data_IF_190587489874
#
_entry.id   IF_190587489874
#
_cell.length_a   1.000
_cell.length_b   1.000
_cell.length_c   1.000
_cell.angle_alpha   90.00
_cell.angle_beta   90.00
_cell.angle_gamma   90.00
#
_symmetry.space_group_name_H-M   'P 1'
#
loop_
_entity.id
_entity.type
_entity.pdbx_description
1 polymer ?
#
# COMPACT_ATOMS: atom_id res chain seq x y z
N UNK A 1 -2.65 4.54 -24.27
CA UNK A 1 -1.93 5.08 -23.22
C UNK A 1 -1.10 4.42 -23.10
N UNK A 2 0.24 5.30 -22.64
CA UNK A 2 1.80 4.27 -22.27
C UNK A 2 1.49 3.83 -20.75
N UNK A 3 1.94 2.83 -20.91
CA UNK A 3 1.85 1.70 -19.40
C UNK A 3 0.91 0.90 -18.51
N UNK A 4 -0.31 0.54 -20.19
CA UNK A 4 -1.42 0.12 -19.84
C UNK A 4 -0.78 -1.35 -19.57
N UNK A 5 -0.63 -1.59 -20.18
CA UNK A 5 0.17 -3.15 -19.94
C UNK A 5 0.51 -3.74 -18.23
N UNK A 6 1.69 -2.82 -17.80
CA UNK A 6 2.32 -2.16 -16.41
C UNK A 6 0.64 -2.36 -15.03
N UNK A 7 0.27 -1.15 -15.91
CA UNK A 7 -0.94 -1.45 -15.01
C UNK A 7 -1.90 -2.46 -14.67
N UNK A 8 -1.94 -2.96 -16.09
CA UNK A 8 -3.14 -4.29 -15.38
C UNK A 8 -2.35 -5.36 -14.92
N UNK A 9 -0.91 -5.73 -15.26
CA UNK A 9 -0.01 -6.69 -14.35
C UNK A 9 -0.49 -6.26 -12.80
N UNK A 10 -0.06 -4.90 -12.54
CA UNK A 10 0.20 -4.44 -11.23
C UNK A 10 -1.36 -4.47 -10.48
N UNK A 11 -2.25 -4.49 -11.37
CA UNK A 11 -3.62 -4.71 -10.74
C UNK A 11 -4.09 -6.26 -10.70
N UNK A 12 -3.22 -7.27 -11.43
CA UNK A 12 -3.65 -8.83 -10.52
C UNK A 12 -3.23 -9.07 -10.23
N UNK A 13 -1.60 -8.43 -9.10
CA UNK A 13 -0.70 -8.53 -8.10
C UNK A 13 -1.83 -8.09 -6.72
N UNK A 14 -2.10 -6.81 -7.14
CA UNK A 14 -2.87 -6.12 -6.00
C UNK A 14 -4.39 -7.01 -5.46
N UNK A 15 -4.93 -7.26 -6.71
CA UNK A 15 -6.19 -8.72 -6.81
C UNK A 15 -5.45 -10.30 -5.58
N UNK A 16 -4.14 -10.28 -6.12
CA UNK A 16 -3.84 -11.61 -5.75
C UNK A 16 -3.70 -11.40 -4.23
N UNK A 17 -2.91 -10.08 -3.80
CA UNK A 17 -2.63 -10.00 -2.16
C UNK A 17 -3.98 -9.45 -1.98
N UNK A 18 -5.08 -9.28 -2.08
CA UNK A 18 -6.45 -8.89 -1.98
C UNK A 18 -7.03 -10.24 -1.11
N UNK A 19 -6.97 -11.02 -2.04
CA UNK A 19 -7.76 -12.41 -2.24
C UNK A 19 -6.69 -13.41 -0.91
N UNK A 20 -5.86 -13.64 -1.14
CA UNK A 20 -4.55 -14.15 -0.30
C UNK A 20 -5.22 -13.45 1.11
N UNK A 21 -5.29 -12.00 1.08
CA UNK A 21 -5.66 -12.15 2.77
C UNK A 21 -6.49 -12.10 2.87
N UNK A 22 -7.99 -12.21 2.09
CA UNK A 22 -9.31 -13.33 2.42
C UNK A 22 -9.05 -14.82 3.05
N UNK A 23 -8.09 -15.44 2.48
CA UNK A 23 -7.88 -16.85 2.57
C UNK A 23 -7.37 -16.82 4.16
N UNK A 24 -6.27 -16.24 4.57
CA UNK A 24 -5.81 -15.77 5.45
C UNK A 24 -6.73 -15.16 6.79
N UNK A 25 -7.88 -14.45 6.54
CA UNK A 25 -9.03 -14.33 7.80
C UNK A 25 -9.75 -15.29 7.61
N UNK A 26 -9.97 -16.04 7.05
CA UNK A 26 -10.83 -17.49 6.84
C UNK A 26 -10.12 -18.99 7.91
N UNK A 27 -8.77 -18.82 7.63
CA UNK A 27 -8.12 -19.90 8.26
C UNK A 27 -7.16 -19.19 9.56
N UNK A 28 -7.79 -17.89 10.09
CA UNK A 28 -7.34 -17.08 11.11
C UNK A 28 -8.85 -17.46 12.19
N UNK A 29 -9.94 -17.49 11.76
CA UNK A 29 -10.73 -17.63 12.16
C UNK A 29 -10.93 -19.10 12.56
N UNK A 30 -10.70 -20.19 12.06
CA UNK A 30 -10.92 -21.17 12.29
C UNK A 30 -10.10 -21.93 13.34
N UNK A 31 -8.44 -21.37 13.15
CA UNK A 31 -7.91 -21.48 14.59
C UNK A 31 -8.24 -20.34 16.18
N UNK A 32 -8.55 -21.70 16.91
CA UNK A 32 -9.17 -21.17 18.14
C UNK A 32 -8.22 -19.65 18.91
N UNK A 33 -7.14 -19.56 17.84
CA UNK A 33 -6.18 -18.34 18.48
C UNK A 33 -7.09 -16.83 18.64
N UNK A 34 -7.52 -16.26 19.53
CA UNK A 34 -7.53 -14.76 19.60
C UNK A 34 -6.29 -14.22 17.89
N UNK A 35 -6.99 -13.82 17.32
CA UNK A 35 -5.87 -12.55 16.83
C UNK A 35 -5.28 -12.06 17.69
N UNK A 36 -3.52 -11.68 17.71
CA UNK A 36 -3.06 -10.94 18.19
C UNK A 36 -3.43 -9.48 17.66
N UNK A 37 -3.54 -8.17 18.96
CA UNK A 37 -4.10 -6.83 17.93
C UNK A 37 -3.60 -6.30 17.00
N UNK A 38 -1.95 -6.78 16.35
CA UNK A 38 -1.09 -6.02 15.73
C UNK A 38 -1.24 -7.12 14.58
N UNK A 39 -1.58 -8.46 14.56
CA UNK A 39 -2.09 -8.93 13.20
C UNK A 39 -3.47 -8.76 12.37
N UNK A 40 -4.16 -8.00 13.20
CA UNK A 40 -5.21 -7.43 12.16
C UNK A 40 -4.79 -6.13 11.74
N UNK A 41 -4.16 -5.58 12.63
CA UNK A 41 -3.64 -4.08 11.89
C UNK A 41 -2.81 -4.30 10.79
N UNK A 42 -1.94 -5.04 10.93
CA UNK A 42 -1.11 -5.73 9.48
C UNK A 42 -2.02 -6.43 8.41
N UNK A 43 -3.49 -7.16 8.35
CA UNK A 43 -4.31 -7.75 7.99
C UNK A 43 -4.76 -6.38 7.73
N UNK A 44 -5.17 -5.33 8.17
CA UNK A 44 -6.46 -4.42 7.84
C UNK A 44 -5.40 -3.54 6.65
N UNK A 45 -4.37 -3.13 7.02
CA UNK A 45 -2.85 -2.19 6.35
C UNK A 45 -2.84 -3.42 4.64
N UNK A 46 -2.42 -4.38 4.86
CA UNK A 46 -2.39 -5.64 3.71
C UNK A 46 -3.73 -4.84 2.69
N UNK A 47 -4.92 -5.06 3.43
CA UNK A 47 -6.11 -5.21 2.69
C UNK A 47 -6.99 -4.21 2.08
N UNK A 48 -6.07 -2.61 3.02
CA UNK A 48 -6.43 -1.42 2.32
C UNK A 48 -5.53 -0.88 1.53
N UNK A 49 -4.16 -1.32 1.27
CA UNK A 49 -2.83 -0.72 0.55
C UNK A 49 -3.23 -1.88 -0.75
N UNK A 50 -3.87 -2.96 -0.85
CA UNK A 50 -4.13 -3.63 -2.10
C UNK A 50 -5.15 -3.59 -2.69
N UNK A 51 -6.50 -2.88 -2.06
CA UNK A 51 -7.42 -2.41 -2.71
C UNK A 51 -7.28 -0.90 -3.33
N UNK A 52 -6.59 0.05 -2.75
CA UNK A 52 -5.80 1.42 -2.90
C UNK A 52 -4.87 0.91 -4.48
N UNK A 53 -4.05 0.39 -4.25
CA UNK A 53 -3.22 -0.04 -5.59
C UNK A 53 -3.70 -0.69 -6.83
N UNK A 54 -4.76 -1.83 -6.56
CA UNK A 54 -5.87 -1.78 -7.47
C UNK A 54 -6.93 -0.44 -7.80
N UNK A 55 -7.44 -0.15 -7.05
CA UNK A 55 -8.25 1.34 -7.74
C UNK A 55 -7.22 2.09 -8.14
N UNK A 56 -6.23 2.43 -8.05
CA UNK A 56 -5.13 3.12 -8.88
C UNK A 56 -4.76 2.99 -9.86
N UNK A 57 -4.40 1.63 -10.41
CA UNK A 57 -4.05 0.80 -11.31
C UNK A 57 -5.55 0.84 -12.18
N UNK A 58 -6.45 1.10 -12.11
CA UNK A 58 -7.72 1.09 -12.67
C UNK A 58 -7.96 2.46 -13.47
N UNK A 59 -8.02 3.43 -11.98
CA UNK A 59 -8.41 4.57 -12.39
C UNK A 59 -8.01 5.40 -13.63
N UNK A 60 -6.95 5.34 -13.96
CA UNK A 60 -6.21 6.10 -15.15
C UNK A 60 -7.08 5.50 -16.56
N UNK A 61 -7.35 3.98 -16.27
CA UNK A 61 -8.45 3.45 -17.64
C UNK A 61 -9.68 4.15 -17.48
N UNK A 62 -10.00 4.61 -16.94
CA UNK A 62 -11.46 5.28 -16.60
C UNK A 62 -11.39 7.31 -17.35
N UNK A 63 -10.34 7.41 -16.51
CA UNK A 63 -10.00 9.08 -17.28
C UNK A 63 -9.90 8.72 -18.91
N UNK A 64 -8.95 7.86 -19.60
CA UNK A 64 -8.83 7.63 -20.68
C UNK A 64 -10.27 7.55 -21.47
N UNK A 65 -11.20 6.59 -20.73
CA UNK A 65 -12.22 6.49 -21.34
C UNK A 65 -12.99 7.86 -21.41
N UNK A 66 -12.93 8.79 -20.70
CA UNK A 66 -13.82 10.18 -20.68
C UNK A 66 -12.85 10.91 -21.90
N UNK A 67 -11.44 10.95 -22.50
CA UNK A 67 -10.80 11.71 -23.04
C UNK A 67 -10.08 12.63 -22.41
N UNK A 68 -10.13 12.50 -21.05
CA UNK A 68 -9.37 13.18 -20.30
C UNK A 68 -7.71 13.15 -20.55
N UNK A 69 -7.29 14.27 -20.76
CA UNK A 69 -5.81 14.39 -21.33
C UNK A 69 -4.67 13.68 -20.25
N UNK A 70 -3.58 12.93 -20.88
CA UNK A 70 -3.05 12.37 -20.10
C UNK A 70 -2.60 13.04 -18.65
N UNK A 71 -1.83 14.26 -18.89
CA UNK A 71 -1.29 15.19 -17.92
C UNK A 71 -2.06 15.35 -17.19
N UNK A 72 -3.26 15.50 -17.01
CA UNK A 72 -4.46 15.85 -15.94
C UNK A 72 -4.69 13.91 -15.40
N UNK A 73 -4.79 13.41 -15.90
CA UNK A 73 -4.64 11.76 -15.48
C UNK A 73 -3.52 11.71 -14.38
N UNK A 74 -2.50 11.97 -15.25
CA UNK A 74 -0.85 11.35 -14.28
C UNK A 74 -1.45 12.48 -13.33
N UNK A 75 -1.30 13.80 -13.11
CA UNK A 75 -1.42 14.40 -12.17
C UNK A 75 -2.33 13.93 -11.19
N UNK A 76 -3.58 13.87 -11.25
CA UNK A 76 -4.92 13.79 -10.63
C UNK A 76 -4.69 12.48 -9.83
N UNK A 77 -4.16 11.03 -10.35
CA UNK A 77 -3.75 9.88 -9.84
C UNK A 77 -2.40 9.94 -8.97
N UNK A 78 -1.56 10.71 -9.23
CA UNK A 78 -0.58 11.18 -8.11
C UNK A 78 -0.51 11.76 -7.13
N UNK A 79 -1.81 12.99 -7.05
CA UNK A 79 -2.35 13.54 -5.88
C UNK A 79 -3.18 12.73 -5.51
N UNK A 80 -4.04 11.61 -5.49
CA UNK A 80 -4.48 11.08 -4.64
C UNK A 80 -3.54 9.71 -4.52
N UNK A 81 -2.69 9.39 -4.78
CA UNK A 81 -1.88 8.61 -3.94
C UNK A 81 -1.02 8.90 -3.23
N UNK A 82 -0.26 9.97 -3.50
CA UNK A 82 0.43 11.25 -2.12
C UNK A 82 -0.79 11.55 -0.78
N UNK A 83 -1.84 11.69 -0.84
CA UNK A 83 -3.27 11.83 0.24
C UNK A 83 -2.81 10.43 0.66
N UNK A 84 -3.04 9.61 -0.18
CA UNK A 84 -3.56 8.09 0.45
C UNK A 84 -2.21 7.88 1.63
N UNK A 85 -1.24 8.00 0.71
CA UNK A 85 0.46 7.45 1.18
C UNK A 85 0.38 8.57 2.95
N UNK A 86 0.14 9.34 2.48
CA UNK A 86 0.28 10.75 3.37
C UNK A 86 -0.61 9.92 4.84
N UNK A 87 -2.00 9.56 4.56
CA UNK A 87 -3.21 9.61 5.75
C UNK A 87 -2.68 8.07 6.19
N UNK A 88 -1.84 7.00 5.07
CA UNK A 88 -1.61 5.91 5.78
C UNK A 88 -0.68 5.20 7.04
N UNK A 89 0.77 6.61 6.23
CA UNK A 89 1.52 6.94 7.00
C UNK A 89 1.12 7.81 8.55
N UNK A 90 0.45 8.49 8.64
CA UNK A 90 -0.19 9.14 9.62
C UNK A 90 -1.32 7.83 10.60
N UNK A 91 -1.95 7.06 9.96
CA UNK A 91 -2.58 6.69 10.60
C UNK A 91 -1.54 5.02 11.47
N UNK A 92 -0.42 5.01 10.85
CA UNK A 92 0.23 4.02 11.24
C UNK A 92 1.51 4.43 12.31
N UNK A 93 2.19 5.48 12.15
CA UNK A 93 2.50 6.49 13.08
C UNK A 93 1.83 6.95 14.05
N UNK A 94 0.56 7.20 14.44
CA UNK A 94 -0.29 7.44 15.35
C UNK A 94 -0.37 6.26 16.16
N UNK A 95 -0.89 5.20 15.43
CA UNK A 95 -1.41 3.63 16.27
C UNK A 95 -0.22 3.02 17.05
N UNK A 96 1.15 3.67 16.55
CA UNK A 96 2.28 3.30 17.34
C UNK A 96 2.58 4.27 18.32
N UNK A 97 2.51 5.22 18.59
CA UNK A 97 3.20 5.53 19.60
C UNK A 97 2.61 5.54 20.52
N UNK A 98 1.28 5.18 19.94
CA UNK A 98 0.22 4.86 21.72
C UNK A 98 0.44 3.23 21.90
N UNK A 99 1.25 2.56 21.01
CA UNK A 99 1.74 1.42 21.58
C UNK A 99 3.23 1.02 21.92
N UNK A 100 3.62 2.15 21.77
CA UNK A 100 4.90 2.17 22.76
C UNK A 100 5.03 1.83 23.68
N UNK A 101 3.56 2.49 24.81
CA UNK A 101 3.25 2.75 25.94
C UNK A 101 2.70 1.32 26.38
N UNK A 102 2.56 0.59 25.37
CA UNK A 102 2.12 -1.07 25.83
C UNK A 102 2.91 -1.80 25.79
N UNK A 103 4.60 -1.75 25.25
CA UNK A 103 5.60 -2.94 25.35
C UNK A 103 5.54 -3.98 24.89
N UNK A 104 4.86 -3.92 23.40
CA UNK A 104 4.64 -5.25 22.13
C UNK A 104 5.87 -5.69 22.10
N UNK A 105 6.23 -7.42 22.35
CA UNK A 105 7.86 -7.39 22.33
C UNK A 105 7.79 -8.27 21.02
N UNK A 106 6.48 -8.71 19.66
CA UNK A 106 6.79 -8.23 18.65
C UNK A 106 6.91 -7.63 17.66
N UNK A 107 7.66 -6.03 18.09
CA UNK A 107 8.09 -5.18 17.29
C UNK A 107 8.94 -5.41 16.03
N UNK A 108 9.47 -5.43 15.21
CA UNK A 108 10.02 -4.93 14.18
C UNK A 108 9.98 -3.94 13.67
N UNK A 109 11.27 -2.97 14.09
CA UNK A 109 11.58 -2.00 14.13
C UNK A 109 12.16 -1.62 12.85
N UNK A 110 12.82 -2.65 12.21
CA UNK A 110 13.53 -2.25 10.92
C UNK A 110 12.68 -2.26 10.24
N UNK A 111 11.40 -2.97 9.58
CA UNK A 111 10.18 -2.86 8.63
C UNK A 111 9.58 -1.48 8.52
N UNK A 112 9.81 -0.96 9.56
CA UNK A 112 9.20 0.24 10.14
C UNK A 112 9.90 1.34 9.72
N UNK A 113 10.86 1.44 9.86
CA UNK A 113 12.14 2.31 9.76
C UNK A 113 12.37 2.70 8.23
N UNK A 114 12.19 1.18 7.72
CA UNK A 114 12.06 1.41 6.21
C UNK A 114 10.94 2.05 5.21
N UNK A 115 9.92 1.70 6.13
CA UNK A 115 8.74 1.95 5.40
C UNK A 115 8.66 3.42 6.13
N UNK A 116 8.84 3.97 6.77
CA UNK A 116 9.01 5.64 6.67
C UNK A 116 9.84 6.19 5.74
N UNK A 117 11.10 6.06 5.76
CA UNK A 117 12.00 6.35 4.57
C UNK A 117 10.99 6.00 3.32
N UNK A 118 10.96 5.15 2.62
CA UNK A 118 9.65 5.20 1.48
C UNK A 118 8.70 6.27 1.77
N UNK A 119 8.37 6.17 2.44
CA UNK A 119 6.96 7.25 2.59
C UNK A 119 7.31 8.56 2.41
N UNK A 120 8.57 8.49 3.35
CA UNK A 120 9.33 10.14 2.88
C UNK A 120 9.64 10.60 1.96
N UNK A 121 10.35 9.60 0.96
CA UNK A 121 10.41 9.97 -0.53
C UNK A 121 9.08 9.62 -1.26
N UNK A 122 8.49 9.38 -1.06
CA UNK A 122 7.67 9.05 -2.29
C UNK A 122 6.67 9.95 -2.02
N UNK A 123 6.22 10.40 -0.91
CA UNK A 123 5.12 11.53 -0.97
C UNK A 123 5.53 12.89 -1.69
N UNK A 124 7.14 13.31 -1.58
CA UNK A 124 7.63 14.28 -2.57
C UNK A 124 7.46 14.30 -3.61
N UNK A 125 7.67 13.23 -4.12
CA UNK A 125 7.64 12.59 -5.70
C UNK A 125 6.43 12.68 -6.05
N UNK A 126 5.24 12.40 -5.40
CA UNK A 126 4.04 12.00 -6.14
C UNK A 126 3.58 13.39 -5.69
N UNK A 127 3.61 14.27 -4.98
CA UNK A 127 3.17 15.70 -4.74
C UNK A 127 4.22 16.85 -5.83
N UNK A 128 5.30 16.41 -6.44
CA UNK A 128 5.97 16.96 -7.55
C UNK A 128 5.08 16.56 -8.82
N UNK A 129 4.94 15.36 -9.10
CA UNK A 129 4.60 14.88 -10.49
C UNK A 129 3.04 15.32 -10.56
N UNK A 130 2.31 15.51 -9.24
CA UNK A 130 0.77 16.39 -9.07
C UNK A 130 0.83 17.89 -9.62
N UNK A 131 2.08 18.49 -9.31
CA UNK A 131 1.98 19.62 -9.22
C UNK A 131 2.65 20.08 -10.86
N UNK A 132 3.07 19.16 -11.43
CA UNK A 132 4.04 19.24 -12.57
C UNK A 132 5.07 19.75 -12.50
N UNK A 133 6.02 19.83 -11.60
CA UNK A 133 6.90 20.48 -10.94
C UNK A 133 8.30 19.37 -11.42
N UNK A 134 8.92 19.83 -12.14
CA UNK A 134 10.35 18.35 -12.49
C UNK A 134 9.60 17.30 -13.33
N UNK A 135 8.64 16.77 -12.90
CA UNK A 135 8.23 15.28 -13.82
C UNK A 135 6.57 15.47 -14.33
N UNK A 136 6.63 16.86 -14.82
CA UNK A 136 5.97 16.93 -15.99
C UNK A 136 4.71 16.05 -16.03
N UNK A 137 3.98 15.09 -14.90
CA UNK A 137 2.89 14.91 -14.84
C UNK A 137 3.14 13.50 -15.69
N UNK A 138 4.49 12.64 -15.07
CA UNK A 138 4.85 11.81 -16.16
C UNK A 138 4.32 10.40 -15.57
N UNK A 139 4.10 9.45 -16.10
CA UNK A 139 3.11 8.02 -15.75
C UNK A 139 4.45 7.26 -15.07
N UNK A 140 5.91 7.63 -15.44
CA UNK A 140 7.01 7.19 -14.47
C UNK A 140 7.14 7.68 -13.19
N UNK A 141 6.68 9.09 -13.04
CA UNK A 141 6.55 9.50 -12.03
C UNK A 141 5.20 8.91 -10.70
N UNK A 142 3.80 8.26 -11.60
CA UNK A 142 3.28 7.64 -11.08
C UNK A 142 3.27 6.40 -10.24
N UNK A 143 4.21 5.92 -11.43
CA UNK A 143 4.62 4.68 -11.44
C UNK A 143 5.66 4.32 -9.92
N UNK A 144 6.32 4.92 -9.58
CA UNK A 144 7.22 4.88 -8.88
C UNK A 144 6.25 4.94 -7.06
N UNK A 145 5.46 5.58 -6.94
CA UNK A 145 4.03 5.43 -6.04
C UNK A 145 3.54 4.01 -6.22
N UNK A 146 2.76 3.43 -7.56
CA UNK A 146 2.27 2.43 -7.54
C UNK A 146 3.50 0.74 -6.78
N UNK A 147 4.29 1.26 -7.03
CA UNK A 147 5.84 0.33 -6.62
C UNK A 147 5.88 0.48 -5.03
N UNK A 148 5.69 1.57 -4.89
CA UNK A 148 5.39 2.13 -2.92
C UNK A 148 4.66 1.01 -2.62
N UNK A 149 3.40 0.76 -2.89
CA UNK A 149 2.27 0.40 -2.48
C UNK A 149 2.33 -0.91 -2.73
N UNK A 150 3.18 -1.97 -3.66
CA UNK A 150 3.16 -2.77 -4.04
C UNK A 150 4.80 -3.39 -2.71
N UNK A 151 5.44 -2.67 -2.78
CA UNK A 151 6.82 -3.36 -0.98
C UNK A 151 5.95 -3.03 0.02
N UNK A 152 5.14 -1.96 0.15
CA UNK A 152 4.26 -2.37 1.68
C UNK A 152 3.60 -3.32 1.38
N UNK A 153 2.67 -3.84 0.56
CA UNK A 153 1.76 -4.97 0.62
C UNK A 153 2.43 -5.98 1.07
N UNK A 154 3.80 -6.34 -0.10
CA UNK A 154 4.65 -7.11 0.50
C UNK A 154 5.08 -7.71 1.74
N UNK A 155 5.48 -6.23 2.00
CA UNK A 155 6.31 -5.97 3.76
C UNK A 155 5.10 -6.61 4.87
N UNK A 156 3.93 -6.36 4.38
CA UNK A 156 2.93 -6.71 5.50
C UNK A 156 2.52 -7.95 5.37
N UNK A 157 2.47 -8.91 4.15
CA UNK A 157 2.37 -10.04 3.98
C UNK A 157 3.26 -10.91 4.44
N UNK A 158 4.63 -10.71 4.43
CA UNK A 158 5.80 -11.65 4.85
C UNK A 158 5.89 -11.36 6.54
N UNK A 159 5.33 -10.40 6.68
CA UNK A 159 4.88 -10.03 8.51
C UNK A 159 3.88 -11.11 9.06
N UNK A 160 2.60 -11.15 8.13
CA UNK A 160 2.10 -12.02 8.41
C UNK A 160 2.14 -13.56 8.36
N UNK A 161 2.58 -13.69 7.53
CA UNK A 161 3.51 -15.54 7.30
C UNK A 161 4.38 -15.60 8.25
N UNK A 162 4.80 -14.59 9.28
CA UNK A 162 5.89 -15.34 10.47
C UNK A 162 5.13 -15.51 11.53
N UNK A 163 3.77 -14.95 11.48
CA UNK A 163 3.11 -15.01 12.93
C UNK A 163 2.32 -16.88 12.14
N UNK A 164 1.57 -17.38 11.08
CA UNK A 164 1.33 -19.03 11.08
C UNK A 164 1.95 -19.86 11.45
N UNK A 165 3.53 -19.04 11.21
CA UNK A 165 4.72 -20.37 12.07
C UNK A 165 4.79 -20.54 13.11
N UNK A 166 4.87 -19.29 13.51
CA UNK A 166 5.29 -19.76 14.98
C UNK A 166 4.51 -20.18 16.09
N UNK A 167 2.95 -20.58 15.49
CA UNK A 167 1.81 -21.70 16.49
C UNK A 167 1.93 -22.59 16.21
N UNK A 168 3.18 -23.43 15.30
CA UNK A 168 3.40 -24.70 14.87
C UNK A 168 4.02 -25.39 15.36
N UNK A 169 5.22 -24.80 16.36
CA UNK A 169 5.90 -25.14 16.94
C UNK A 169 5.77 -24.93 18.65
#
# INVERSE_FOLDING_TARGET
MNGSDVLTILAEVFVAFAGFTGIVATLGQRSEGKWRPVDVIRFRALLEASLAGLVLCVLPFGFHHFAVAEAITWGVCSAILAMYATTFMLRVTRNQVKRRASEDPDFVPGVRVILILLTSLVVPIQALNAAGVGLEHTFSGFLVGLIYLLVSCSSMFVLLLRFVRTETT
#
